data_IF_510831547605
#
_entry.id   IF_510831547605
#
_cell.length_a   1.000
_cell.length_b   1.000
_cell.length_c   1.000
_cell.angle_alpha   90.00
_cell.angle_beta   90.00
_cell.angle_gamma   90.00
#
_symmetry.space_group_name_H-M   'P 1'
#
loop_
_entity.id
_entity.type
_entity.pdbx_description
1 polymer ?
#
# COMPACT_ATOMS: atom_id res chain seq x y z
N UNK A 1 13.21 -47.67 51.91
CA UNK A 1 14.13 -49.04 50.88
C UNK A 1 13.33 -49.64 50.24
N UNK A 2 14.04 -50.11 48.82
CA UNK A 2 13.79 -50.62 48.09
C UNK A 2 13.01 -50.25 46.96
N UNK A 3 13.71 -49.61 45.75
CA UNK A 3 14.03 -50.36 44.51
C UNK A 3 13.25 -50.26 43.43
N UNK A 4 13.07 -49.88 42.15
CA UNK A 4 14.59 -49.84 41.15
C UNK A 4 14.07 -50.58 39.77
N UNK A 5 14.11 -49.85 38.72
CA UNK A 5 13.98 -50.44 37.32
C UNK A 5 13.12 -50.65 36.62
N UNK A 6 13.03 -49.63 35.80
CA UNK A 6 12.08 -50.03 34.02
C UNK A 6 11.54 -51.12 34.02
N UNK A 7 9.88 -50.97 33.04
CA UNK A 7 9.91 -51.44 31.98
C UNK A 7 9.12 -50.70 30.95
N UNK A 8 10.13 -51.08 29.82
CA UNK A 8 9.59 -50.18 28.37
C UNK A 8 8.24 -50.80 27.77
N UNK A 9 7.44 -49.96 27.41
CA UNK A 9 6.63 -49.89 26.25
C UNK A 9 6.82 -49.34 25.53
N UNK A 10 7.04 -50.11 24.14
CA UNK A 10 7.00 -49.14 22.74
C UNK A 10 5.49 -48.98 22.73
N UNK A 11 4.95 -48.16 21.76
CA UNK A 11 4.03 -47.93 21.23
C UNK A 11 4.00 -47.16 20.01
N UNK A 12 3.61 -47.80 18.66
CA UNK A 12 3.91 -47.76 17.24
C UNK A 12 2.80 -46.57 17.20
N UNK A 13 3.29 -45.48 15.91
CA UNK A 13 2.22 -44.88 14.98
C UNK A 13 1.18 -44.16 15.37
N UNK A 14 1.58 -43.07 14.75
CA UNK A 14 0.17 -42.40 14.34
C UNK A 14 1.00 -40.83 14.23
N UNK A 15 0.37 -40.85 12.58
CA UNK A 15 0.93 -39.76 11.53
C UNK A 15 -0.14 -38.37 12.11
N UNK A 16 0.49 -37.62 12.88
CA UNK A 16 -0.58 -36.06 12.79
C UNK A 16 0.74 -35.19 12.59
N UNK A 17 1.10 -34.84 11.44
CA UNK A 17 2.07 -33.52 10.82
C UNK A 17 0.92 -32.67 11.35
N UNK A 18 1.28 -31.99 12.40
CA UNK A 18 0.56 -30.51 12.45
C UNK A 18 1.32 -29.94 11.36
N UNK A 19 0.55 -29.39 10.25
CA UNK A 19 0.74 -28.45 9.75
C UNK A 19 0.83 -27.62 10.41
N UNK A 20 2.25 -27.01 10.66
CA UNK A 20 2.39 -25.22 11.54
C UNK A 20 2.29 -24.55 10.30
N UNK A 21 0.95 -24.05 10.77
CA UNK A 21 0.52 -22.58 9.90
C UNK A 21 1.34 -21.97 10.53
N UNK A 22 2.57 -21.52 9.23
CA UNK A 22 3.74 -20.64 9.47
C UNK A 22 3.05 -19.11 10.07
N UNK A 23 3.64 -19.13 11.63
CA UNK A 23 3.35 -17.78 12.45
C UNK A 23 3.92 -16.97 11.14
N UNK A 24 2.93 -15.96 10.96
CA UNK A 24 3.51 -15.12 10.35
C UNK A 24 3.91 -13.99 10.65
N UNK A 25 5.53 -13.96 10.77
CA UNK A 25 6.98 -13.65 11.14
C UNK A 25 6.47 -12.02 10.62
N UNK A 26 6.84 -11.67 12.07
CA UNK A 26 6.19 -9.62 11.90
C UNK A 26 7.36 -8.73 10.90
N UNK A 27 6.54 -8.47 10.28
CA UNK A 27 7.03 -7.96 9.22
C UNK A 27 8.49 -6.68 9.59
N UNK A 28 9.82 -7.29 9.02
CA UNK A 28 11.39 -6.60 9.47
C UNK A 28 10.85 -4.91 9.45
N UNK A 29 11.33 -4.71 10.08
CA UNK A 29 11.25 -2.91 10.73
C UNK A 29 12.02 -2.61 9.40
N UNK A 30 13.05 -2.52 8.91
CA UNK A 30 13.88 -2.65 7.71
C UNK A 30 12.81 -2.33 6.72
N UNK A 31 11.85 -3.28 6.27
CA UNK A 31 11.04 -2.67 5.17
C UNK A 31 9.83 -1.93 5.57
N UNK A 32 9.48 -1.60 6.66
CA UNK A 32 8.51 -0.45 6.94
C UNK A 32 9.42 1.50 7.12
N UNK A 33 10.98 0.95 7.32
CA UNK A 33 11.73 1.89 7.17
C UNK A 33 11.78 2.47 5.28
N UNK A 34 12.22 1.25 4.69
CA UNK A 34 12.57 1.63 3.12
C UNK A 34 10.94 1.68 2.91
N UNK A 35 9.97 1.32 2.91
CA UNK A 35 8.81 1.56 2.83
C UNK A 35 8.40 3.57 2.55
N UNK A 36 8.73 3.47 4.22
CA UNK A 36 8.57 5.07 4.41
C UNK A 36 9.06 5.68 3.53
N UNK A 37 10.85 5.43 3.27
CA UNK A 37 11.91 5.91 2.15
C UNK A 37 11.18 6.55 0.95
N UNK A 38 11.09 5.03 0.44
CA UNK A 38 10.34 4.88 -0.97
C UNK A 38 9.33 6.12 -1.21
N UNK A 39 8.73 6.22 -0.29
CA UNK A 39 6.99 7.33 -0.60
C UNK A 39 7.62 8.47 -0.44
N UNK A 40 8.42 8.62 0.75
CA UNK A 40 9.23 9.70 0.46
C UNK A 40 9.82 10.47 -0.69
N UNK A 41 10.61 9.89 -1.44
CA UNK A 41 10.97 9.92 -2.44
C UNK A 41 9.60 10.17 -3.60
N UNK A 42 9.21 9.01 -3.31
CA UNK A 42 7.81 9.70 -4.78
C UNK A 42 7.49 10.68 -4.00
N UNK A 43 7.13 11.22 -2.99
CA UNK A 43 6.15 12.58 -2.31
C UNK A 43 6.82 13.75 -2.74
N UNK A 44 8.26 13.83 -2.57
CA UNK A 44 9.25 14.46 -3.16
C UNK A 44 9.17 15.00 -4.49
N UNK A 45 9.19 14.38 -5.26
CA UNK A 45 8.93 14.62 -7.05
C UNK A 45 7.53 15.23 -7.40
N UNK A 46 6.47 14.36 -6.62
CA UNK A 46 5.57 14.57 -6.67
C UNK A 46 5.11 16.74 -5.99
N UNK A 47 6.01 16.88 -4.89
CA UNK A 47 5.89 18.34 -4.60
C UNK A 47 6.60 19.33 -5.89
N UNK A 48 7.65 18.38 -6.32
CA UNK A 48 8.18 19.17 -6.96
C UNK A 48 7.64 19.47 -8.66
N UNK A 49 6.34 18.86 -8.39
CA UNK A 49 5.54 18.67 -9.92
C UNK A 49 5.53 18.22 -10.91
N UNK A 50 6.78 16.64 -10.74
CA UNK A 50 6.94 15.58 -11.40
C UNK A 50 5.62 14.98 -11.10
N UNK A 51 4.58 14.75 -11.38
CA UNK A 51 3.79 14.02 -11.30
C UNK A 51 3.98 12.27 -12.33
N UNK A 52 4.88 12.59 -12.99
CA UNK A 52 4.97 11.83 -13.82
C UNK A 52 5.23 10.10 -13.34
N UNK A 53 6.33 10.28 -12.09
CA UNK A 53 6.64 9.76 -11.22
C UNK A 53 5.76 8.59 -10.37
N UNK A 54 4.40 8.71 -10.19
CA UNK A 54 3.56 8.32 -9.73
C UNK A 54 3.00 7.44 -10.68
N UNK A 55 2.92 7.68 -12.43
CA UNK A 55 2.27 6.63 -13.08
C UNK A 55 3.59 5.41 -13.38
N UNK A 56 4.46 6.10 -12.95
CA UNK A 56 5.92 5.35 -13.29
C UNK A 56 6.27 3.98 -12.30
N UNK A 57 5.73 4.43 -11.41
CA UNK A 57 5.58 3.47 -9.72
C UNK A 57 4.48 2.99 -9.43
N UNK A 58 3.18 3.75 -9.94
CA UNK A 58 2.05 2.67 -9.78
C UNK A 58 2.17 1.16 -10.18
N UNK A 59 1.24 0.56 -9.18
CA UNK A 59 1.75 -1.23 -8.93
C UNK A 59 1.01 -1.04 -10.19
N UNK A 60 1.56 -2.30 -10.98
CA UNK A 60 1.68 -3.04 -12.29
C UNK A 60 -0.21 -3.50 -12.29
N UNK A 61 -0.19 -4.31 -11.56
CA UNK A 61 -2.07 -4.76 -12.14
C UNK A 61 -2.95 -3.30 -11.38
N UNK A 62 -2.45 -2.66 -10.38
CA UNK A 62 -2.94 -1.67 -10.38
C UNK A 62 -3.79 -0.31 -11.56
N UNK A 63 -2.15 -0.06 -12.31
CA UNK A 63 -2.02 0.73 -13.49
C UNK A 63 -3.10 -0.07 -14.77
N UNK A 64 -2.95 -1.20 -14.70
CA UNK A 64 -3.63 -1.85 -15.60
C UNK A 64 -5.41 -2.00 -15.26
N UNK A 65 -5.98 -2.21 -14.02
CA UNK A 65 -7.08 -1.91 -13.71
C UNK A 65 -7.47 -0.28 -13.89
N UNK A 66 -6.67 0.64 -13.61
CA UNK A 66 -7.25 1.82 -14.34
C UNK A 66 -7.58 2.36 -15.33
N UNK A 67 -6.52 1.60 -16.09
CA UNK A 67 -5.86 1.87 -17.58
C UNK A 67 -7.38 1.25 -18.02
N UNK A 68 -7.79 0.21 -17.89
CA UNK A 68 -8.84 -0.39 -18.13
C UNK A 68 -10.06 0.25 -18.29
N UNK A 69 -10.64 0.97 -17.34
CA UNK A 69 -11.63 1.73 -17.12
C UNK A 69 -11.93 3.23 -18.06
N UNK A 70 -10.45 3.51 -18.86
CA UNK A 70 -10.60 4.52 -19.78
C UNK A 70 -11.01 4.13 -21.02
N UNK A 71 -11.30 5.21 -21.77
CA UNK A 71 -11.24 4.93 -23.50
C UNK A 71 -9.79 5.75 -24.07
N UNK A 72 -9.04 4.53 -24.61
CA UNK A 72 -7.34 4.83 -24.50
C UNK A 72 -6.39 4.22 -23.81
N UNK A 73 -7.01 3.15 -22.56
CA UNK A 73 -6.45 2.62 -21.96
C UNK A 73 -5.14 3.66 -21.19
N UNK A 74 -3.97 2.85 -21.11
CA UNK A 74 -2.70 3.52 -20.11
C UNK A 74 -2.08 5.03 -20.69
N UNK A 75 -2.70 5.22 -21.99
CA UNK A 75 -2.27 5.89 -22.89
C UNK A 75 -3.25 7.57 -22.17
N UNK A 76 -4.32 7.53 -22.39
CA UNK A 76 -5.32 7.80 -21.64
C UNK A 76 -5.20 8.02 -20.35
N UNK A 77 -4.57 6.95 -19.50
CA UNK A 77 -4.23 7.41 -17.82
C UNK A 77 -3.26 8.00 -17.90
N UNK A 78 -1.83 7.65 -18.99
CA UNK A 78 -1.05 9.21 -18.92
C UNK A 78 -0.91 10.24 -19.27
N UNK A 79 -1.89 10.95 -19.92
CA UNK A 79 -2.08 11.87 -20.27
C UNK A 79 -2.68 12.48 -19.43
N UNK A 80 -4.17 12.53 -18.28
CA UNK A 80 -4.98 12.55 -17.40
C UNK A 80 -4.05 13.31 -16.49
N UNK A 81 -2.84 12.08 -16.11
CA UNK A 81 -1.80 12.55 -14.91
C UNK A 81 -0.74 13.30 -15.39
N UNK A 82 -0.44 13.70 -16.71
CA UNK A 82 0.37 14.75 -17.25
C UNK A 82 0.03 16.14 -17.28
N UNK A 83 -1.43 16.01 -17.06
CA UNK A 83 -2.53 17.32 -17.33
C UNK A 83 -2.80 18.13 -15.94
N UNK A 84 -2.99 17.33 -14.80
CA UNK A 84 -2.81 17.51 -13.03
C UNK A 84 -2.37 18.86 -12.39
N UNK A 85 -1.23 19.12 -13.13
CA UNK A 85 -0.37 19.86 -13.08
C UNK A 85 -0.90 21.62 -13.36
N UNK A 86 -1.30 21.25 -14.60
CA UNK A 86 -1.88 22.56 -14.89
C UNK A 86 -3.42 22.80 -14.75
N UNK A 87 -3.86 21.97 -14.71
CA UNK A 87 -5.57 21.77 -13.58
C UNK A 87 -5.41 22.65 -12.56
N UNK A 88 -4.33 21.97 -11.87
CA UNK A 88 -4.22 22.43 -10.84
C UNK A 88 -3.58 24.21 -10.54
N UNK A 89 -3.27 24.25 -11.68
CA UNK A 89 -2.52 26.11 -11.62
C UNK A 89 -3.88 26.56 -12.51
N UNK A 90 -4.27 26.19 -13.05
CA UNK A 90 -5.74 26.90 -13.97
C UNK A 90 -6.83 27.15 -12.86
N UNK A 91 -6.65 26.04 -11.70
CA UNK A 91 -8.16 26.49 -10.91
C UNK A 91 -7.35 27.10 -9.59
N UNK A 92 -5.84 27.49 -9.54
CA UNK A 92 -5.37 28.49 -8.35
C UNK A 92 -4.91 27.32 -7.65
N UNK A 93 -4.86 26.42 -7.51
CA UNK A 93 -4.28 25.09 -6.23
C UNK A 93 -2.86 24.91 -6.28
N UNK A 94 -2.46 25.17 -5.63
CA UNK A 94 -0.63 24.81 -5.55
C UNK A 94 -0.32 24.06 -4.20
N UNK A 95 0.41 22.59 -4.42
CA UNK A 95 0.62 21.57 -3.66
C UNK A 95 1.65 22.60 -2.27
N UNK A 96 1.80 22.87 -1.16
CA UNK A 96 2.59 23.63 -0.43
C UNK A 96 3.77 22.63 0.60
N UNK A 97 2.73 21.39 0.68
CA UNK A 97 3.72 20.81 1.81
C UNK A 97 3.43 19.39 1.25
N UNK A 98 4.50 17.99 1.23
CA UNK A 98 4.06 16.81 1.19
C UNK A 98 4.75 16.23 2.15
N UNK A 99 4.17 15.72 3.11
CA UNK A 99 4.76 14.87 4.68
C UNK A 99 4.00 13.25 4.56
N UNK A 100 4.98 12.50 4.84
CA UNK A 100 4.98 11.02 4.65
C UNK A 100 5.49 11.10 6.18
N UNK A 101 4.81 10.03 6.86
CA UNK A 101 4.96 9.61 8.47
C UNK A 101 5.27 8.25 8.43
N UNK A 102 5.07 7.60 9.55
CA UNK A 102 5.43 6.15 9.69
C UNK A 102 4.41 5.71 9.23
N UNK A 103 5.03 4.31 8.76
CA UNK A 103 4.34 3.24 9.02
C UNK A 103 2.95 2.63 9.64
N UNK A 104 1.78 2.20 9.45
CA UNK A 104 0.58 1.44 10.26
C UNK A 104 0.93 0.38 10.76
N UNK A 105 1.04 -0.16 9.51
CA UNK A 105 0.52 -2.02 9.54
C UNK A 105 1.17 -1.91 8.16
N UNK A 106 1.51 -3.61 8.18
CA UNK A 106 2.60 -4.02 6.87
C UNK A 106 1.88 -5.63 6.66
N UNK A 107 1.67 -5.99 5.43
CA UNK A 107 1.25 -7.73 5.46
C UNK A 107 2.35 -8.11 4.43
N UNK A 108 2.66 -9.53 4.83
CA UNK A 108 3.30 -10.15 3.71
C UNK A 108 2.25 -10.89 3.25
N UNK A 109 1.56 -10.85 1.58
CA UNK A 109 1.29 -11.01 0.95
C UNK A 109 1.67 -12.06 -0.11
N UNK A 110 0.77 -12.55 -0.89
CA UNK A 110 1.16 -13.36 -2.02
C UNK A 110 -0.04 -13.19 -3.40
N UNK A 111 1.12 -12.84 -4.34
CA UNK A 111 0.50 -12.40 -5.46
C UNK A 111 0.11 -13.87 -6.55
N UNK A 112 0.68 -14.37 -6.48
CA UNK A 112 -0.51 -15.94 -7.20
C UNK A 112 -0.33 -17.31 -6.15
N UNK A 113 -1.64 -18.20 -6.34
CA UNK A 113 -1.49 -19.23 -6.23
C UNK A 113 -1.56 -20.05 -7.17
N UNK A 114 -0.65 -20.76 -7.41
CA UNK A 114 -0.90 -21.90 -8.60
C UNK A 114 -1.09 -23.23 -7.75
N UNK A 115 -1.40 -23.99 -8.81
CA UNK A 115 -0.97 -25.92 -8.11
C UNK A 115 0.46 -26.37 -8.75
N UNK A 116 1.12 -27.07 -7.85
CA UNK A 116 2.16 -28.13 -8.53
C UNK A 116 1.87 -28.94 -9.28
N UNK A 117 2.59 -29.86 -9.93
CA UNK A 117 2.29 -31.31 -10.63
C UNK A 117 1.61 -31.84 -9.79
N UNK A 118 1.24 -31.69 -8.49
CA UNK A 118 0.35 -32.50 -7.88
C UNK A 118 -0.51 -32.03 -7.56
N UNK A 119 -1.35 -31.28 -7.92
CA UNK A 119 -2.43 -30.84 -7.63
C UNK A 119 -2.53 -29.84 -6.22
N UNK A 120 -1.07 -29.96 -5.27
CA UNK A 120 -1.58 -29.10 -4.74
C UNK A 120 -0.97 -27.12 -4.69
N UNK A 121 -1.64 -26.45 -3.88
CA UNK A 121 -1.49 -25.22 -3.93
C UNK A 121 -0.03 -24.58 -3.63
N UNK A 122 -0.01 -24.01 -4.44
CA UNK A 122 1.91 -23.34 -4.22
C UNK A 122 2.10 -22.11 -4.26
N UNK A 123 2.19 -21.49 -3.22
CA UNK A 123 2.85 -19.51 -3.27
C UNK A 123 3.53 -19.43 -4.32
N UNK A 124 3.74 -18.57 -5.01
CA UNK A 124 4.24 -18.11 -6.50
C UNK A 124 4.94 -17.22 -6.43
N UNK A 125 4.41 -16.23 -5.85
CA UNK A 125 5.12 -14.57 -5.51
C UNK A 125 4.40 -14.09 -4.16
N UNK A 126 5.95 -13.32 -3.16
CA UNK A 126 5.36 -13.31 -2.26
C UNK A 126 5.93 -11.35 -2.06
N UNK A 127 5.07 -10.69 -1.70
CA UNK A 127 5.28 -9.01 -1.59
C UNK A 127 5.43 -8.60 -0.23
N UNK A 128 6.51 -7.69 0.10
CA UNK A 128 5.64 -6.55 1.39
C UNK A 128 4.56 -5.59 0.61
N UNK A 129 3.44 -5.62 1.69
CA UNK A 129 2.63 -4.33 1.83
C UNK A 129 2.64 -3.47 2.38
N UNK A 130 2.45 -2.24 2.65
CA UNK A 130 3.28 -1.31 3.80
C UNK A 130 1.83 -0.28 3.33
N UNK A 131 1.63 0.07 4.93
CA UNK A 131 0.33 0.96 4.46
C UNK A 131 1.01 2.19 5.20
N UNK A 132 1.60 3.51 4.65
CA UNK A 132 2.04 4.55 4.84
C UNK A 132 1.17 5.88 4.67
N UNK A 133 1.28 6.22 6.17
CA UNK A 133 0.39 7.96 5.76
C UNK A 133 0.92 8.46 5.31
N UNK A 134 -0.10 9.61 4.93
CA UNK A 134 0.62 10.78 3.86
C UNK A 134 0.05 12.26 4.20
N UNK A 135 0.34 13.26 4.82
CA UNK A 135 -0.48 14.78 4.78
C UNK A 135 0.35 15.67 3.50
N UNK A 136 -0.70 15.78 2.82
CA UNK A 136 -0.66 17.06 1.97
C UNK A 136 -1.29 18.86 2.15
N UNK A 137 -0.10 19.62 2.39
CA UNK A 137 -1.10 21.02 2.27
C UNK A 137 -1.66 21.85 0.76
N UNK A 138 -2.46 22.37 0.40
CA UNK A 138 -2.88 23.18 -0.39
C UNK A 138 -3.01 24.55 -0.28
N UNK A 139 -2.58 25.65 -1.33
CA UNK A 139 -3.12 26.82 -0.96
C UNK A 139 -3.73 26.67 -2.48
N UNK A 140 -5.16 26.93 -2.17
CA UNK A 140 -6.16 26.93 -3.12
C UNK A 140 -7.03 28.81 -3.29
N UNK A 141 -6.80 29.31 -4.58
CA UNK A 141 -7.40 30.60 -5.03
C UNK A 141 -8.98 30.46 -5.17
N UNK A 142 -9.59 31.01 -3.81
CA UNK A 142 -11.06 31.21 -4.53
C UNK A 142 -11.66 31.83 -5.71
N UNK A 143 -12.36 30.93 -6.10
CA UNK A 143 -12.65 31.88 -8.05
C UNK A 143 -13.36 32.57 -7.80
N UNK A 144 -14.16 33.07 -6.71
CA UNK A 144 -15.02 34.31 -6.57
C UNK A 144 -14.74 35.35 -5.87
N UNK A 145 -14.20 35.15 -4.18
CA UNK A 145 -13.49 35.89 -3.75
C UNK A 145 -12.03 36.22 -3.93
N UNK A 146 -11.41 35.57 -5.02
CA UNK A 146 -9.79 35.67 -4.88
C UNK A 146 -9.19 35.45 -3.72
N UNK A 147 -9.20 35.47 -2.50
CA UNK A 147 -8.79 34.98 -1.25
C UNK A 147 -8.32 33.75 -1.20
N UNK A 148 -7.43 33.78 -0.78
CA UNK A 148 -6.03 32.29 -0.41
C UNK A 148 -6.61 31.25 0.39
N UNK A 149 -6.92 30.27 0.64
CA UNK A 149 -7.16 29.60 1.34
C UNK A 149 -6.14 28.13 1.32
N UNK A 150 -6.23 27.74 2.66
CA UNK A 150 -5.00 26.49 3.02
C UNK A 150 -5.89 25.50 3.15
N UNK A 151 -6.05 24.32 2.48
CA UNK A 151 -6.47 23.05 2.35
C UNK A 151 -5.70 21.83 3.12
N UNK A 152 -6.07 21.55 4.34
CA UNK A 152 -5.18 19.83 4.58
C UNK A 152 -5.83 18.76 4.16
N UNK A 153 -5.13 18.16 3.10
CA UNK A 153 -5.50 16.23 3.03
C UNK A 153 -4.55 15.50 3.75
N UNK A 154 -5.60 14.66 4.47
CA UNK A 154 -5.26 13.29 5.06
C UNK A 154 -5.25 11.88 4.03
N UNK A 155 -4.02 11.64 3.71
CA UNK A 155 -4.46 10.32 2.92
C UNK A 155 -3.37 8.82 3.18
N UNK A 156 -3.24 8.22 2.37
CA UNK A 156 -1.99 7.25 2.38
C UNK A 156 -1.05 6.93 1.13
N UNK A 157 -0.39 5.92 1.37
CA UNK A 157 0.21 5.11 0.17
C UNK A 157 0.04 3.65 0.25
N UNK A 158 -0.07 3.06 -0.40
CA UNK A 158 0.07 1.11 -0.27
C UNK A 158 1.15 1.23 -0.67
N UNK A 159 2.25 0.94 -0.08
CA UNK A 159 3.92 0.63 -0.57
C UNK A 159 3.85 -0.80 -1.13
N UNK A 160 4.04 -0.90 -2.02
CA UNK A 160 4.46 -2.34 -2.60
C UNK A 160 5.64 -2.94 -2.89
N UNK A 161 6.58 -4.24 -2.35
CA UNK A 161 7.76 -4.61 -3.02
C UNK A 161 7.78 -6.40 -2.93
N UNK A 162 7.97 -6.36 -3.93
CA UNK A 162 8.38 -8.09 -4.53
C UNK A 162 10.15 -8.03 -3.47
N UNK A 163 9.34 -9.56 -2.95
CA UNK A 163 10.41 -9.62 -1.45
C UNK A 163 12.36 -10.08 -2.41
N UNK A 164 13.21 -8.99 -1.94
CA UNK A 164 14.39 -9.73 -2.64
C UNK A 164 14.86 -8.06 -3.72
N UNK A 165 13.99 -7.71 -4.00
CA UNK A 165 13.76 -6.68 -4.88
C UNK A 165 14.32 -5.24 -4.40
N UNK A 166 15.02 -4.26 -4.99
CA UNK A 166 15.28 -3.10 -4.41
C UNK A 166 13.72 -1.83 -4.79
N UNK A 167 13.23 -2.54 -5.89
CA UNK A 167 12.16 -1.63 -6.47
C UNK A 167 10.60 -1.80 -5.64
N UNK A 168 9.96 -0.25 -5.60
CA UNK A 168 8.73 0.01 -4.81
C UNK A 168 7.86 0.34 -5.94
N UNK A 169 6.84 -0.06 -5.20
CA UNK A 169 5.52 1.25 -6.15
C UNK A 169 4.34 1.04 -5.29
N UNK A 170 3.75 1.70 -5.71
CA UNK A 170 2.69 2.38 -5.39
C UNK A 170 1.00 2.02 -5.54
N UNK A 171 0.29 2.30 -4.67
CA UNK A 171 -1.55 2.71 -5.03
C UNK A 171 -1.95 3.61 -3.86
N UNK A 172 -2.61 4.93 -4.49
CA UNK A 172 -2.68 5.77 -4.09
C UNK A 172 -4.11 5.12 -2.99
N UNK A 173 -4.02 5.07 -1.63
CA UNK A 173 -5.41 4.68 -0.62
C UNK A 173 -6.42 5.40 -0.28
N UNK A 174 -6.67 6.31 -1.00
CA UNK A 174 -8.20 6.54 -0.72
C UNK A 174 -8.40 6.36 -2.59
N UNK A 175 -8.01 5.95 -3.45
CA UNK A 175 -8.89 5.67 -4.35
C UNK A 175 -8.99 3.66 -4.54
N UNK A 176 -8.23 3.06 -3.22
CA UNK A 176 -8.33 1.91 -3.58
C UNK A 176 -9.31 1.12 -2.71
N UNK A 177 -10.08 0.48 -2.72
CA UNK A 177 -11.43 -0.04 -1.71
C UNK A 177 -10.29 -1.21 -1.13
N UNK A 178 -10.92 -1.78 0.39
CA UNK A 178 -10.74 -3.00 0.89
C UNK A 178 -10.74 -4.08 -0.09
N UNK A 179 -11.89 -4.34 -0.98
CA UNK A 179 -12.17 -5.30 -1.90
C UNK A 179 -11.38 -5.47 -4.04
N UNK A 180 -10.80 -3.58 -3.71
CA UNK A 180 -10.11 -3.90 -5.06
C UNK A 180 -8.80 -4.25 -4.45
N UNK A 181 -8.02 -4.05 -2.94
CA UNK A 181 -6.65 -4.77 -2.60
C UNK A 181 -7.16 -5.96 -2.22
N UNK A 182 -7.68 -6.64 -1.59
CA UNK A 182 -8.54 -8.71 -1.93
C UNK A 182 -8.87 -9.11 -3.01
N UNK A 183 -9.14 -8.19 -4.30
CA UNK A 183 -8.81 -9.02 -4.98
C UNK A 183 -7.72 -9.09 -5.96
N UNK A 184 -6.73 -8.10 -5.82
CA UNK A 184 -5.11 -8.19 -6.18
C UNK A 184 -4.23 -9.68 -4.85
N UNK A 185 -4.63 -9.21 -3.48
CA UNK A 185 -4.01 -10.33 -2.53
C UNK A 185 -5.27 -10.76 -1.64
N UNK A 186 -6.17 -11.62 -1.84
CA UNK A 186 -6.86 -12.40 -1.30
C UNK A 186 -6.72 -12.59 0.42
N UNK A 187 -5.15 -13.14 0.94
CA UNK A 187 -4.94 -13.41 1.64
C UNK A 187 -4.98 -12.08 3.18
N UNK A 188 -5.36 -10.91 2.65
CA UNK A 188 -5.39 -9.51 3.82
C UNK A 188 -6.67 -9.68 4.63
N UNK A 189 -6.67 -9.25 5.74
CA UNK A 189 -7.97 -9.11 6.44
C UNK A 189 -9.05 -8.20 5.64
N UNK A 190 -10.48 -8.45 5.76
CA UNK A 190 -11.78 -7.75 5.31
C UNK A 190 -11.79 -6.54 5.88
N UNK A 191 -11.51 -6.98 7.72
CA UNK A 191 -11.58 -5.49 8.67
C UNK A 191 -10.56 -4.79 8.37
N UNK A 192 -11.73 -2.87 8.30
CA UNK A 192 -10.40 -2.18 7.83
C UNK A 192 -9.77 -2.07 9.16
N UNK A 193 -10.13 -2.49 10.62
CA UNK A 193 -8.84 -2.38 12.23
C UNK A 193 -7.82 -3.30 11.84
N UNK A 194 -7.95 -4.58 11.33
CA UNK A 194 -7.31 -5.90 10.88
C UNK A 194 -6.06 -5.53 10.39
N UNK A 195 -6.92 -4.68 9.01
CA UNK A 195 -5.65 -4.57 8.10
C UNK A 195 -5.16 -3.11 8.34
N UNK A 196 -5.46 -2.39 9.24
CA UNK A 196 -4.80 -1.26 10.23
C UNK A 196 -4.74 -0.11 8.95
N UNK A 197 -5.52 0.04 8.11
CA UNK A 197 -5.78 1.36 7.15
C UNK A 197 -5.77 2.65 7.87
N UNK A 198 -4.60 3.71 7.59
CA UNK A 198 -4.68 4.84 7.89
C UNK A 198 -5.94 5.69 7.59
N UNK A 199 -6.14 6.70 8.68
CA UNK A 199 -7.15 7.57 7.87
C UNK A 199 -7.08 8.37 7.51
N UNK A 200 -8.18 8.67 6.15
CA UNK A 200 -8.30 9.81 4.88
C UNK A 200 -9.10 10.47 5.90
N UNK A 201 -9.06 11.94 4.81
CA UNK A 201 -10.06 12.85 5.61
C UNK A 201 -8.89 14.24 5.10
N UNK A 202 -9.21 15.49 5.40
CA UNK A 202 -8.80 16.57 5.39
C UNK A 202 -10.07 17.89 5.72
N UNK A 203 -9.52 18.77 5.61
CA UNK A 203 -10.30 20.56 5.95
C UNK A 203 -9.52 21.39 5.54
N UNK A 204 -10.24 22.63 5.72
CA UNK A 204 -9.16 24.04 5.72
C UNK A 204 -8.75 24.00 6.78
N UNK A 205 -7.12 25.26 7.04
CA UNK A 205 -6.50 25.08 7.81
C UNK A 205 -6.23 26.21 8.19
N UNK A 206 -6.45 27.49 9.14
CA UNK A 206 -5.87 28.65 9.35
C UNK A 206 -7.06 29.78 8.50
N UNK A 207 -8.16 29.20 8.49
CA UNK A 207 -9.28 30.46 7.99
C UNK A 207 -9.18 31.39 9.35
N UNK A 208 -8.90 32.98 8.90
CA UNK A 208 -9.10 33.64 9.80
C UNK A 208 -10.23 33.87 10.73
N UNK A 209 -10.41 34.08 12.06
CA UNK A 209 -11.30 34.08 13.16
C UNK A 209 -10.98 35.96 13.16
#
# INVERSE_FOLDING_TARGET
>A
MRNGLLLLFLIVASTGGTISIAEAGKVPQSVLDKAELATRAMGQQVLEGNFGVALERMYPRWKKRAAKKLPGGEGELARRLAEIPKEMARQGISMLKYEVQKPTSAHEVVLLRGEDRQGKAVQMYLEWLVFVPTRAEYRVIDPETRLARKIETLGFQIALNKKGTPEWYFIDGRNCTIADLRSFFPGLPENQKLLGLPKVGGGEIGGAR
#
